data_IF_181865783260
#
_entry.id   IF_181865783260
#
_cell.length_a   1.000
_cell.length_b   1.000
_cell.length_c   1.000
_cell.angle_alpha   90.00
_cell.angle_beta   90.00
_cell.angle_gamma   90.00
#
_symmetry.space_group_name_H-M   'P 1'
#
loop_
_entity.id
_entity.type
_entity.pdbx_description
1 polymer ?
#
# COMPACT_ATOMS: atom_id res chain seq x y z
N UNK A 1 21.06 -49.88 3.59
CA UNK A 1 19.69 -50.70 3.31
C UNK A 1 19.28 -51.73 4.33
N UNK A 2 17.88 -51.81 3.96
CA UNK A 2 16.82 -50.71 3.74
C UNK A 2 17.03 -49.94 4.56
N UNK A 3 15.79 -49.02 5.52
CA UNK A 3 14.56 -48.65 4.65
C UNK A 3 14.47 -47.06 4.78
N UNK A 4 13.12 -46.42 4.25
CA UNK A 4 12.97 -45.48 3.69
C UNK A 4 12.08 -44.91 5.33
N UNK A 5 12.13 -43.65 5.69
CA UNK A 5 10.41 -42.83 5.78
C UNK A 5 10.53 -40.89 5.20
N UNK A 6 9.83 -41.37 4.64
CA UNK A 6 9.76 -39.83 4.08
C UNK A 6 8.14 -39.27 4.07
N UNK A 7 8.52 -37.75 4.70
CA UNK A 7 7.03 -37.52 5.30
C UNK A 7 6.56 -37.31 6.20
N UNK A 8 6.34 -36.53 7.03
CA UNK A 8 5.75 -35.55 6.94
C UNK A 8 6.58 -33.78 7.02
N UNK A 9 5.91 -32.94 6.79
CA UNK A 9 3.61 -32.60 6.61
C UNK A 9 4.09 -31.10 7.67
N UNK A 10 4.35 -30.68 8.30
CA UNK A 10 4.19 -29.38 9.08
C UNK A 10 5.04 -28.10 9.14
N UNK A 11 4.19 -27.59 8.00
CA UNK A 11 4.60 -26.35 7.92
C UNK A 11 3.28 -25.42 7.64
N UNK A 12 2.82 -24.52 9.12
CA UNK A 12 1.83 -24.37 9.88
C UNK A 12 0.59 -23.62 8.69
N UNK A 13 -0.45 -23.52 8.50
CA UNK A 13 -1.40 -22.37 8.17
C UNK A 13 -0.89 -20.93 8.62
N UNK A 14 0.01 -20.80 9.76
CA UNK A 14 0.11 -19.61 10.26
C UNK A 14 1.42 -18.88 8.98
N UNK A 15 2.22 -19.58 8.63
CA UNK A 15 3.06 -19.29 7.84
C UNK A 15 2.24 -19.17 5.84
N UNK A 16 1.72 -19.68 5.89
CA UNK A 16 1.14 -19.43 4.83
C UNK A 16 -0.26 -18.18 4.55
N UNK A 17 -0.81 -17.64 6.14
CA UNK A 17 -1.47 -16.58 6.71
C UNK A 17 -0.66 -14.87 6.73
N UNK A 18 0.99 -15.63 7.40
CA UNK A 18 1.85 -14.58 7.36
C UNK A 18 2.74 -14.16 6.05
N UNK A 19 2.61 -14.51 4.59
CA UNK A 19 2.66 -14.59 3.57
C UNK A 19 1.81 -14.49 3.03
N UNK A 20 0.47 -14.39 3.10
CA UNK A 20 -0.63 -13.28 2.40
C UNK A 20 -0.74 -11.69 3.19
N UNK A 21 -0.21 -12.07 4.09
CA UNK A 21 -0.39 -10.61 4.97
C UNK A 21 0.91 -9.90 4.41
N UNK A 22 1.92 -10.43 4.12
CA UNK A 22 3.13 -9.56 3.57
C UNK A 22 3.31 -9.76 2.07
N UNK A 23 2.49 -10.43 1.67
CA UNK A 23 2.43 -10.14 -0.25
C UNK A 23 1.39 -8.74 -0.07
N UNK A 24 -0.31 -9.11 0.28
CA UNK A 24 -0.78 -7.56 0.87
C UNK A 24 -0.87 -6.46 1.52
N UNK A 25 0.20 -6.89 2.19
CA UNK A 25 0.85 -5.03 2.57
C UNK A 25 2.25 -4.93 1.51
N UNK A 26 3.29 -6.16 0.52
CA UNK A 26 3.83 -5.30 -0.52
C UNK A 26 2.80 -4.79 -1.60
N UNK A 27 2.48 -5.36 -2.01
CA UNK A 27 1.08 -5.05 -3.12
C UNK A 27 0.41 -3.14 -2.80
N UNK A 28 -0.03 -3.01 -1.66
CA UNK A 28 -0.69 -1.99 -1.11
C UNK A 28 0.28 -1.10 -1.33
N UNK A 29 1.91 -1.10 -0.57
CA UNK A 29 2.90 -0.72 -0.69
C UNK A 29 2.98 -0.05 -2.03
N UNK A 30 3.40 -1.02 -3.04
CA UNK A 30 4.00 -0.74 -4.54
C UNK A 30 2.71 0.25 -4.85
N UNK A 31 1.42 -0.30 -4.88
CA UNK A 31 0.21 0.84 -5.22
C UNK A 31 -0.13 2.48 -5.03
N UNK A 32 0.62 2.13 -3.14
CA UNK A 32 0.20 3.84 -2.84
C UNK A 32 1.81 4.90 -3.07
N UNK A 33 2.56 3.65 -3.23
CA UNK A 33 3.94 4.43 -4.15
C UNK A 33 3.61 4.85 -5.38
N UNK A 34 3.43 4.29 -6.08
CA UNK A 34 2.93 4.64 -7.36
C UNK A 34 2.32 5.91 -7.51
N UNK A 35 0.80 5.83 -6.79
CA UNK A 35 -0.30 7.15 -6.72
C UNK A 35 0.37 8.68 -5.91
N UNK A 36 1.59 8.03 -5.10
CA UNK A 36 1.78 9.29 -4.73
C UNK A 36 3.20 9.96 -5.43
N UNK A 37 3.76 9.13 -5.79
CA UNK A 37 5.13 9.59 -7.23
C UNK A 37 4.76 9.70 -8.12
N UNK A 38 3.83 9.48 -8.71
CA UNK A 38 2.91 9.79 -9.98
C UNK A 38 2.43 10.95 -10.04
N UNK A 39 1.46 11.49 -8.74
CA UNK A 39 1.11 12.72 -8.29
C UNK A 39 2.03 14.03 -8.14
N UNK A 40 3.42 13.27 -7.89
CA UNK A 40 4.94 14.00 -7.54
C UNK A 40 4.90 14.86 -8.70
N UNK A 41 5.34 13.94 -9.60
CA UNK A 41 5.89 14.04 -11.15
C UNK A 41 4.89 15.23 -11.92
N UNK A 42 3.73 14.38 -11.86
CA UNK A 42 3.01 15.59 -12.96
C UNK A 42 2.42 17.11 -11.87
N UNK A 43 2.39 16.81 -10.85
CA UNK A 43 2.33 18.09 -10.35
C UNK A 43 3.71 19.13 -10.35
N UNK A 44 4.92 18.88 -10.92
CA UNK A 44 5.97 19.55 -11.07
C UNK A 44 6.36 19.50 -12.84
N UNK A 45 5.61 18.63 -13.55
CA UNK A 45 5.12 19.04 -14.71
C UNK A 45 4.58 20.18 -14.75
N UNK A 46 3.23 20.13 -14.49
CA UNK A 46 2.54 21.04 -14.85
C UNK A 46 2.63 22.48 -14.06
N UNK A 47 3.99 22.83 -13.25
CA UNK A 47 5.21 24.02 -12.85
C UNK A 47 6.10 23.94 -13.59
N UNK A 48 6.73 23.28 -14.33
CA UNK A 48 7.94 23.12 -14.95
C UNK A 48 9.41 23.04 -14.05
N UNK A 49 8.79 22.06 -13.22
CA UNK A 49 9.57 21.99 -11.52
C UNK A 49 10.86 20.68 -12.42
N UNK A 50 11.69 20.55 -11.57
CA UNK A 50 12.37 19.83 -11.80
C UNK A 50 11.83 18.39 -11.55
N UNK A 51 11.90 17.06 -11.89
CA UNK A 51 11.52 15.67 -11.16
C UNK A 51 12.39 15.37 -10.04
N UNK A 52 11.26 14.80 -8.56
CA UNK A 52 12.21 14.52 -7.89
C UNK A 52 12.82 13.69 -7.94
N UNK A 53 13.70 13.81 -6.31
CA UNK A 53 15.14 13.48 -6.66
C UNK A 53 15.42 12.56 -5.32
N UNK A 54 15.73 10.75 -5.09
CA UNK A 54 16.00 9.60 -4.55
C UNK A 54 16.82 10.81 -3.54
N UNK A 55 17.43 11.36 -3.46
CA UNK A 55 19.11 11.63 -2.65
C UNK A 55 18.40 13.21 -1.93
N UNK A 56 17.16 13.81 -3.07
CA UNK A 56 17.18 15.32 -2.34
C UNK A 56 16.02 14.92 -0.86
N UNK A 57 16.21 15.34 0.28
CA UNK A 57 15.78 14.82 1.50
C UNK A 57 14.12 15.69 1.23
N UNK A 58 13.94 16.82 0.67
CA UNK A 58 12.97 17.25 0.94
C UNK A 58 12.13 16.77 -0.32
N UNK A 59 12.34 16.33 -0.92
CA UNK A 59 11.81 15.24 -1.97
C UNK A 59 10.94 14.01 -1.13
N UNK A 60 12.21 13.59 -0.47
CA UNK A 60 11.93 11.95 0.61
C UNK A 60 10.55 12.88 1.63
N UNK A 61 10.47 13.93 2.06
CA UNK A 61 10.04 14.40 2.84
C UNK A 61 8.34 14.56 2.51
N UNK A 62 8.27 15.49 1.38
CA UNK A 62 7.27 15.71 0.54
C UNK A 62 6.64 14.11 0.14
N UNK A 63 7.00 13.64 -0.15
CA UNK A 63 6.85 11.87 -0.56
C UNK A 63 6.06 11.30 0.65
N UNK A 64 7.02 11.15 1.92
CA UNK A 64 6.25 10.57 3.02
C UNK A 64 5.25 11.30 3.22
N UNK A 65 5.01 13.12 2.96
CA UNK A 65 3.66 12.98 3.30
C UNK A 65 2.74 13.01 2.43
N UNK A 66 2.52 12.93 1.80
CA UNK A 66 2.16 12.44 0.41
C UNK A 66 1.65 10.73 0.68
N UNK A 67 2.23 10.01 0.96
CA UNK A 67 1.92 8.57 1.24
C UNK A 67 0.81 8.55 2.64
N UNK A 68 1.27 9.14 3.83
CA UNK A 68 0.48 9.71 5.04
C UNK A 68 -0.80 10.02 4.63
N UNK A 69 -1.18 11.15 3.58
CA UNK A 69 -2.02 11.58 3.57
C UNK A 69 -3.29 10.39 2.55
N UNK A 70 -2.69 10.02 1.67
CA UNK A 70 -3.36 9.00 0.73
C UNK A 70 -3.69 7.84 1.66
N UNK A 71 -2.80 7.73 2.34
CA UNK A 71 -3.28 6.43 2.91
C UNK A 71 -4.18 7.07 4.47
N UNK A 72 -4.40 8.17 4.74
CA UNK A 72 -5.53 8.63 5.47
C UNK A 72 -6.55 8.67 4.70
N UNK A 73 -6.46 9.48 3.62
CA UNK A 73 -7.74 9.39 2.96
C UNK A 73 -8.39 7.88 2.49
N UNK A 74 -7.95 6.98 2.01
CA UNK A 74 -7.94 5.81 1.81
C UNK A 74 -9.08 5.42 2.41
N UNK A 75 -8.05 5.32 3.86
CA UNK A 75 -8.58 5.06 5.23
C UNK A 75 -10.04 5.38 5.55
N UNK A 76 -10.35 6.84 5.56
CA UNK A 76 -11.45 7.84 5.51
C UNK A 76 -12.97 7.13 4.71
N UNK A 77 -12.07 7.18 3.17
CA UNK A 77 -13.29 6.79 2.36
C UNK A 77 -14.04 5.32 2.61
N UNK A 78 -12.57 4.48 2.86
CA UNK A 78 -13.29 2.97 2.83
C UNK A 78 -13.75 2.88 4.56
N UNK A 79 -13.36 3.35 5.22
CA UNK A 79 -14.25 3.43 6.49
C UNK A 79 -15.83 3.70 6.34
N UNK A 80 -15.57 4.58 5.47
CA UNK A 80 -17.39 5.14 5.27
C UNK A 80 -18.28 4.66 4.50
N UNK A 81 -17.90 3.72 3.74
CA UNK A 81 -18.77 2.59 3.03
C UNK A 81 -18.49 1.26 4.25
N UNK A 82 -18.10 0.84 5.14
CA UNK A 82 -18.39 -0.21 6.06
C UNK A 82 -19.69 0.04 6.60
N UNK A 83 -20.16 -1.43 6.80
CA UNK A 83 -21.34 -2.23 7.60
C UNK A 83 -21.00 -1.52 8.93
N UNK A 84 -21.94 -1.47 9.93
CA UNK A 84 -21.56 -1.62 11.42
C UNK A 84 -20.89 -2.67 12.00
N UNK A 85 -21.30 -3.83 11.40
CA UNK A 85 -20.44 -4.84 11.95
C UNK A 85 -18.84 -5.25 11.44
N UNK A 86 -18.88 -4.50 9.87
CA UNK A 86 -17.12 -4.55 9.92
C UNK A 86 -16.58 -3.53 10.60
N UNK A 87 -17.22 -2.35 10.66
CA UNK A 87 -16.88 -1.44 11.38
C UNK A 87 -16.46 -1.63 12.84
N UNK A 88 -17.09 -2.68 13.14
CA UNK A 88 -16.75 -3.22 14.97
C UNK A 88 -15.71 -3.82 14.92
N UNK A 89 -15.74 -4.72 13.84
CA UNK A 89 -14.30 -5.92 13.46
C UNK A 89 -12.91 -4.85 13.15
N UNK A 90 -13.43 -4.45 12.55
CA UNK A 90 -12.42 -3.38 12.27
C UNK A 90 -11.77 -1.96 13.10
N UNK A 91 -12.45 -1.83 14.48
CA UNK A 91 -12.36 -0.94 15.08
C UNK A 91 -10.91 -0.52 15.47
N UNK A 92 -9.85 -1.44 15.55
CA UNK A 92 -8.68 -1.36 15.96
C UNK A 92 -7.89 -0.93 15.00
N UNK A 93 -7.84 -1.59 14.08
CA UNK A 93 -7.02 -0.99 12.94
C UNK A 93 -7.81 0.33 12.44
N UNK A 94 -9.17 0.74 12.66
CA UNK A 94 -9.26 1.92 12.02
C UNK A 94 -9.34 3.20 13.02
N UNK A 95 -8.62 2.68 14.08
CA UNK A 95 -8.33 3.79 15.35
C UNK A 95 -6.63 3.56 15.32
N UNK A 96 -6.39 2.80 14.99
CA UNK A 96 -4.62 3.12 14.47
C UNK A 96 -4.01 4.82 14.19
N UNK A 97 -2.89 4.99 14.86
CA UNK A 97 -2.20 6.17 14.31
C UNK A 97 -1.81 6.52 12.95
N UNK A 98 -2.38 7.46 11.82
CA UNK A 98 -1.90 7.68 10.39
C UNK A 98 -1.38 8.24 10.21
N UNK A 99 -0.57 9.21 11.06
CA UNK A 99 1.00 9.55 10.70
C UNK A 99 1.98 8.61 10.52
N UNK A 100 2.09 7.17 10.85
CA UNK A 100 2.74 6.22 11.65
C UNK A 100 2.53 5.21 9.99
N UNK A 101 2.88 5.73 9.01
CA UNK A 101 2.94 4.84 7.65
C UNK A 101 3.16 3.66 7.71
N UNK A 102 3.63 2.61 8.29
CA UNK A 102 3.89 1.32 8.91
C UNK A 102 2.34 0.90 9.65
N UNK A 103 1.92 1.63 10.35
CA UNK A 103 0.77 1.34 10.96
C UNK A 103 -0.40 1.87 10.51
N UNK A 104 -0.31 2.64 9.59
CA UNK A 104 -1.61 2.85 8.54
C UNK A 104 -1.83 1.83 7.53
N UNK A 105 -0.48 1.35 6.98
CA UNK A 105 -0.11 0.22 5.98
C UNK A 105 -1.08 -1.46 7.17
N UNK A 106 -0.23 -1.66 7.92
CA UNK A 106 -1.55 -2.59 8.83
C UNK A 106 -2.90 -2.46 8.57
N UNK A 107 -3.10 -1.00 8.75
CA UNK A 107 -4.78 -0.57 8.63
C UNK A 107 -5.30 -1.04 7.30
N UNK A 108 -4.93 -0.70 6.45
CA UNK A 108 -5.20 -0.97 5.13
C UNK A 108 -5.18 -2.68 4.58
N UNK A 109 -4.33 -3.17 5.43
CA UNK A 109 -4.16 -5.34 5.02
C UNK A 109 -4.97 -5.56 6.05
N UNK A 110 -5.60 -4.91 6.77
CA UNK A 110 -6.72 -5.37 7.71
C UNK A 110 -8.24 -5.05 6.82
N UNK A 111 -8.08 -3.90 6.05
CA UNK A 111 -9.11 -3.39 5.19
C UNK A 111 -9.16 -4.77 4.05
N UNK A 112 -8.36 -4.61 3.44
CA UNK A 112 -8.32 -5.45 2.24
C UNK A 112 -8.67 -6.93 2.69
N UNK A 113 -8.54 -7.67 3.76
CA UNK A 113 -8.83 -8.61 4.41
C UNK A 113 -10.61 -9.01 4.33
N UNK A 114 -10.92 -7.68 5.02
CA UNK A 114 -12.32 -7.74 4.66
C UNK A 114 -13.73 -7.27 3.78
N UNK A 115 -12.98 -6.64 3.14
CA UNK A 115 -13.16 -6.01 1.95
C UNK A 115 -12.51 -6.73 0.72
N UNK A 116 -13.94 -7.70 0.08
CA UNK A 116 -13.47 -8.76 -1.25
C UNK A 116 -13.57 -7.40 -2.61
N UNK A 117 -13.53 -6.50 -2.67
CA UNK A 117 -13.69 -4.90 -3.24
C UNK A 117 -12.40 -4.23 -3.10
N UNK A 118 -11.82 -4.18 -2.24
CA UNK A 118 -10.59 -3.23 -1.58
C UNK A 118 -10.16 -2.66 -2.85
N UNK A 119 -9.76 -3.62 -3.80
CA UNK A 119 -8.71 -2.91 -4.70
C UNK A 119 -9.88 -1.78 -5.87
N UNK A 120 -10.82 -2.58 -5.62
CA UNK A 120 -11.75 -1.75 -6.87
C UNK A 120 -12.11 -0.56 -6.34
N UNK A 121 -12.46 -0.38 -5.29
CA UNK A 121 -12.66 1.07 -4.11
C UNK A 121 -10.98 1.76 -4.11
N UNK A 122 -10.16 1.14 -4.08
CA UNK A 122 -8.74 1.75 -4.30
C UNK A 122 -8.87 2.17 -5.52
N UNK A 123 -8.92 1.39 -7.10
CA UNK A 123 -9.27 2.32 -8.08
C UNK A 123 -10.29 3.02 -8.23
N UNK A 124 -11.26 3.22 -7.85
CA UNK A 124 -11.73 4.00 -7.69
C UNK A 124 -11.50 5.76 -6.81
N UNK A 125 -10.76 5.42 -5.62
CA UNK A 125 -10.67 6.70 -5.03
C UNK A 125 -9.38 7.27 -5.82
N UNK A 126 -8.58 6.61 -6.04
CA UNK A 126 -7.07 7.40 -6.73
C UNK A 126 -7.64 7.67 -8.39
N UNK A 127 -8.71 7.43 -9.01
CA UNK A 127 -9.12 8.16 -10.27
C UNK A 127 -10.43 8.49 -10.35
N UNK A 128 -10.83 9.46 -8.69
CA UNK A 128 -10.86 10.22 -8.53
C UNK A 128 -10.18 12.08 -9.13
N UNK A 129 -10.72 13.07 -10.00
CA UNK A 129 -9.94 13.85 -10.70
C UNK A 129 -8.41 14.40 -10.11
N UNK A 130 -7.63 13.84 -10.45
CA UNK A 130 -6.37 14.04 -9.63
C UNK A 130 -4.84 13.40 -10.31
N UNK A 131 -4.74 12.47 -10.78
CA UNK A 131 -4.07 11.90 -11.87
C UNK A 131 -4.69 11.03 -12.91
N UNK A 132 -3.51 10.47 -14.17
CA UNK A 132 -4.26 9.76 -15.66
C UNK A 132 -2.80 8.52 -14.94
N UNK A 133 -2.95 7.34 -14.98
CA UNK A 133 -1.94 6.12 -14.85
C UNK A 133 -2.00 5.90 -16.11
N UNK A 134 -0.68 5.44 -16.58
CA UNK A 134 -0.66 4.25 -17.25
C UNK A 134 -0.23 2.64 -16.17
N UNK A 135 -0.41 1.69 -16.87
CA UNK A 135 -0.02 0.09 -16.40
C UNK A 135 0.99 0.34 -15.08
N UNK A 136 0.94 -0.83 -13.99
CA UNK A 136 1.70 -1.03 -13.43
C UNK A 136 3.04 -1.64 -13.96
N UNK A 137 3.69 -1.71 -14.66
CA UNK A 137 5.06 -2.15 -15.15
C UNK A 137 6.36 -1.52 -14.38
N UNK A 138 6.18 -0.29 -14.90
CA UNK A 138 7.42 0.74 -14.59
C UNK A 138 7.49 1.38 -13.22
N UNK A 139 6.43 1.70 -12.61
CA UNK A 139 6.44 1.93 -11.04
C UNK A 139 7.56 1.23 -10.29
N UNK A 140 7.74 -0.15 -10.47
CA UNK A 140 8.40 -1.37 -9.71
C UNK A 140 9.55 -0.74 -9.55
N UNK A 141 10.32 -0.38 -10.81
CA UNK A 141 11.36 0.25 -11.46
C UNK A 141 11.78 1.63 -10.45
N UNK A 142 11.11 2.21 -10.59
CA UNK A 142 11.57 3.70 -9.74
C UNK A 142 10.95 3.34 -8.17
N UNK A 143 10.87 2.54 -7.73
CA UNK A 143 10.49 2.33 -5.98
C UNK A 143 11.77 1.75 -5.86
N UNK A 144 12.76 0.68 -6.43
CA UNK A 144 13.96 0.08 -6.53
C UNK A 144 14.56 1.28 -6.43
N UNK A 145 14.71 2.21 -7.35
CA UNK A 145 15.41 3.25 -7.08
C UNK A 145 15.69 4.23 -6.04
N UNK A 146 14.52 4.51 -5.71
CA UNK A 146 14.32 5.49 -4.08
C UNK A 146 14.88 4.79 -3.16
N UNK A 147 14.46 3.09 -2.98
CA UNK A 147 14.27 2.73 -1.84
C UNK A 147 15.78 2.06 -1.26
N UNK A 148 17.15 2.74 -2.78
CA UNK A 148 18.26 2.08 -3.11
C UNK A 148 18.40 0.90 -2.98
N UNK A 149 17.86 -0.19 -3.15
CA UNK A 149 17.38 -1.52 -3.63
C UNK A 149 18.13 -1.73 -4.84
N UNK A 150 18.92 -2.64 -4.82
CA UNK A 150 19.96 -3.18 -6.13
C UNK A 150 20.27 -4.56 -5.84
#
# INVERSE_FOLDING_TARGET
MPFVNRHHGGDEPFDLSARIDAELRSRIEDAVDFVCLDAMVHAREATGARPPAADDPRDREEYLARVVAFLELLRVELAGQLTPEQRRRLGNALSTDARNVDAALRAQVALAKELPDYWQRFDAIRKRPGDAAPSGGESRRLLDWLLGRR
#
